data_IF_185341064397
#
_entry.id   IF_185341064397
#
_cell.length_a   1.000
_cell.length_b   1.000
_cell.length_c   1.000
_cell.angle_alpha   90.00
_cell.angle_beta   90.00
_cell.angle_gamma   90.00
#
_symmetry.space_group_name_H-M   'P 1'
#
loop_
_entity.id
_entity.type
_entity.pdbx_description
1 polymer ?
#
# COMPACT_ATOMS: atom_id res chain seq x y z
N UNK A 1 -1.88 -13.87 22.49
CA UNK A 1 -0.87 -13.60 21.22
C UNK A 1 -1.18 -12.85 20.36
N UNK A 2 -0.24 -11.54 20.57
CA UNK A 2 -0.13 -10.62 19.75
C UNK A 2 0.59 -11.33 18.23
N UNK A 3 0.01 -11.32 17.47
CA UNK A 3 0.32 -12.02 16.38
C UNK A 3 1.38 -11.02 15.78
N UNK A 4 2.55 -11.31 15.30
CA UNK A 4 3.67 -10.80 14.58
C UNK A 4 2.78 -9.68 13.52
N UNK A 5 3.25 -8.33 13.65
CA UNK A 5 2.68 -7.49 12.44
C UNK A 5 3.47 -7.50 11.62
N UNK A 6 3.35 -8.47 10.48
CA UNK A 6 3.85 -8.25 9.45
C UNK A 6 3.61 -6.92 8.60
N UNK A 7 4.57 -6.61 7.83
CA UNK A 7 4.29 -5.56 6.27
C UNK A 7 3.02 -6.14 6.19
N UNK A 8 2.72 -7.21 5.44
CA UNK A 8 1.36 -7.74 5.23
C UNK A 8 0.20 -7.33 6.02
N UNK A 9 0.28 -7.85 7.10
CA UNK A 9 -0.95 -7.76 8.42
C UNK A 9 -1.45 -6.58 8.42
N UNK A 10 0.08 -5.33 8.31
CA UNK A 10 -0.43 -3.69 8.59
C UNK A 10 -0.47 -3.24 7.25
N UNK A 11 -0.51 -3.84 6.52
CA UNK A 11 -1.04 -3.08 4.74
C UNK A 11 -2.66 -3.70 4.56
N UNK A 12 -2.71 -4.92 4.95
CA UNK A 12 -4.12 -5.41 4.82
C UNK A 12 -5.36 -4.47 6.05
N UNK A 13 -4.87 -4.21 7.07
CA UNK A 13 -5.21 -3.08 8.11
C UNK A 13 -5.60 -1.84 7.60
N UNK A 14 -4.66 -1.50 7.36
CA UNK A 14 -4.83 0.08 6.32
C UNK A 14 -5.67 0.22 5.26
N UNK A 15 -5.23 -0.64 3.94
CA UNK A 15 -6.08 -0.92 3.29
C UNK A 15 -7.53 -1.27 3.13
N UNK A 16 -7.73 -1.82 4.88
CA UNK A 16 -9.44 -2.05 5.24
C UNK A 16 -10.22 -0.86 5.98
N UNK A 17 -9.38 -0.33 7.11
CA UNK A 17 -9.62 1.09 7.69
C UNK A 17 -9.58 2.29 6.98
N UNK A 18 -8.57 2.42 6.19
CA UNK A 18 -8.42 3.86 5.25
C UNK A 18 -8.31 3.40 4.16
N UNK A 19 -8.87 2.82 3.29
CA UNK A 19 -8.56 2.56 1.86
C UNK A 19 -8.07 3.76 0.74
N UNK A 20 -8.69 4.50 0.91
CA UNK A 20 -8.64 5.72 -0.14
C UNK A 20 -7.39 6.88 0.45
N UNK A 21 -6.66 6.81 1.63
CA UNK A 21 -6.01 7.67 2.16
C UNK A 21 -4.76 7.09 1.57
N UNK A 22 -3.75 7.78 0.95
CA UNK A 22 -2.46 8.03 0.12
C UNK A 22 -1.50 7.18 1.04
N UNK A 23 -0.99 6.11 0.77
CA UNK A 23 0.42 5.40 1.53
C UNK A 23 1.88 6.13 0.43
N UNK A 24 1.69 6.41 -0.81
CA UNK A 24 2.73 6.86 -1.05
C UNK A 24 2.28 7.94 -1.97
N UNK A 25 3.34 9.05 -2.29
CA UNK A 25 3.30 9.86 -3.23
C UNK A 25 4.70 9.60 -4.51
N UNK A 26 4.63 9.89 -5.58
CA UNK A 26 5.55 9.66 -6.75
C UNK A 26 5.85 10.96 -6.84
N UNK A 27 7.07 11.04 -7.22
CA UNK A 27 7.36 12.58 -7.56
C UNK A 27 8.38 12.59 -8.40
N UNK A 28 7.71 13.39 -9.54
CA UNK A 28 8.80 13.77 -10.93
C UNK A 28 10.02 14.26 -9.91
N UNK A 29 10.91 13.82 -10.56
CA UNK A 29 12.11 14.72 -10.02
C UNK A 29 12.65 14.71 -8.60
N UNK A 30 11.95 14.31 -7.30
CA UNK A 30 12.29 14.46 -6.36
C UNK A 30 11.21 15.42 -5.77
N UNK A 31 10.71 16.23 -6.26
CA UNK A 31 9.96 17.32 -6.06
C UNK A 31 8.43 17.68 -6.07
N UNK A 32 8.06 16.98 -7.41
CA UNK A 32 6.57 17.60 -7.80
C UNK A 32 5.83 16.05 -7.88
N UNK A 33 4.68 15.94 -6.89
CA UNK A 33 3.84 15.05 -7.34
C UNK A 33 3.56 14.91 -8.70
N UNK A 34 3.49 14.08 -9.22
CA UNK A 34 3.27 13.50 -10.74
C UNK A 34 2.14 11.73 -10.18
N UNK A 35 1.80 11.28 -9.40
CA UNK A 35 1.16 10.35 -9.28
C UNK A 35 0.78 9.69 -7.44
N UNK A 36 -0.06 9.22 -6.88
CA UNK A 36 -0.48 8.42 -5.74
C UNK A 36 -0.81 6.86 -5.92
N UNK A 37 -0.60 6.42 -4.66
CA UNK A 37 -1.11 5.05 -3.95
C UNK A 37 -2.21 5.09 -3.17
N UNK A 38 -3.26 4.76 -3.28
CA UNK A 38 -4.09 4.48 -1.72
C UNK A 38 -3.64 3.08 -1.31
N UNK A 39 -4.01 3.29 0.11
CA UNK A 39 -4.02 1.72 0.58
C UNK A 39 -4.56 0.94 0.41
N UNK A 40 -5.92 0.99 -0.76
CA UNK A 40 -6.48 0.20 -1.47
C UNK A 40 -5.50 -0.59 -2.29
N UNK A 41 -5.25 0.65 -3.48
CA UNK A 41 -4.16 0.08 -4.74
C UNK A 41 -3.11 -0.44 -4.62
N UNK A 42 -2.46 -0.03 -2.96
CA UNK A 42 -0.77 -0.96 -2.89
C UNK A 42 -1.14 -1.94 -2.70
N UNK A 43 -2.77 -2.43 -1.43
CA UNK A 43 -2.75 -4.12 -1.38
C UNK A 43 -3.46 -4.71 -2.23
N UNK A 44 -3.85 -4.38 -3.42
CA UNK A 44 -4.05 -5.03 -4.66
C UNK A 44 -2.98 -5.28 -5.72
N UNK A 45 -2.31 -4.38 -5.62
CA UNK A 45 -0.92 -4.46 -6.50
C UNK A 45 0.43 -5.45 -5.63
N UNK A 46 0.34 -5.80 -4.29
CA UNK A 46 0.84 -6.31 -3.35
C UNK A 46 0.51 -7.77 -3.73
N UNK A 47 -0.56 -7.72 -3.84
CA UNK A 47 -0.86 -9.44 -3.96
C UNK A 47 -1.57 -9.90 -5.39
N UNK A 48 -1.37 -8.97 -6.18
CA UNK A 48 -0.99 -9.15 -8.05
C UNK A 48 0.30 -9.87 -8.19
N UNK A 49 1.27 -9.21 -7.24
CA UNK A 49 2.40 -9.56 -8.00
C UNK A 49 2.77 -11.24 -6.74
N UNK A 50 2.15 -11.10 -6.13
CA UNK A 50 2.50 -12.31 -5.20
C UNK A 50 1.95 -13.81 -5.56
N UNK A 51 0.87 -13.30 -6.74
CA UNK A 51 0.15 -14.26 -7.47
C UNK A 51 1.06 -14.32 -8.69
N UNK A 52 1.92 -14.10 -9.31
CA UNK A 52 2.68 -14.01 -10.56
C UNK A 52 3.53 -15.08 -10.29
N UNK A 53 3.78 -15.72 -9.02
CA UNK A 53 4.89 -17.20 -8.83
C UNK A 53 4.34 -18.20 -9.43
#
# INVERSE_FOLDING_TARGET
>A
MSDRTTLVSLLRERASRQPDRIAYTFLANGETPENTLTYRQLDGKARAIASLE
#
